data_IF_268891343906
#
_entry.id   IF_268891343906
#
_cell.length_a   1.000
_cell.length_b   1.000
_cell.length_c   1.000
_cell.angle_alpha   90.00
_cell.angle_beta   90.00
_cell.angle_gamma   90.00
#
_symmetry.space_group_name_H-M   'P 1'
#
loop_
_entity.id
_entity.type
_entity.pdbx_description
1 polymer ?
#
# COMPACT_ATOMS: atom_id res chain seq x y z
N UNK A 1 22.50 10.28 -17.14
CA UNK A 1 23.73 9.75 -16.53
C UNK A 1 24.06 11.02 -15.86
N UNK A 2 24.44 11.90 -16.63
CA UNK A 2 24.76 13.41 -15.95
C UNK A 2 24.44 14.37 -15.00
N UNK A 3 22.89 14.26 -15.25
CA UNK A 3 22.10 15.29 -14.47
C UNK A 3 22.07 14.14 -12.67
N UNK A 4 22.41 13.30 -12.24
CA UNK A 4 22.51 12.53 -11.62
C UNK A 4 23.19 12.55 -10.84
N UNK A 5 24.56 12.18 -11.00
CA UNK A 5 25.73 12.43 -10.64
C UNK A 5 26.18 13.98 -10.20
N UNK A 6 25.54 14.95 -11.06
CA UNK A 6 25.53 16.38 -10.90
C UNK A 6 24.63 16.67 -9.07
N UNK A 7 23.69 16.18 -9.45
CA UNK A 7 22.39 16.37 -8.31
C UNK A 7 23.53 15.91 -6.75
N UNK A 8 23.82 14.21 -7.04
CA UNK A 8 24.35 13.84 -5.97
C UNK A 8 25.84 14.71 -5.09
N UNK A 9 26.31 15.21 -6.27
CA UNK A 9 27.79 15.88 -5.88
C UNK A 9 27.18 17.33 -5.24
N UNK A 10 26.13 17.80 -5.83
CA UNK A 10 25.45 19.35 -5.53
C UNK A 10 25.34 19.10 -3.75
N UNK A 11 24.48 18.10 -3.77
CA UNK A 11 23.69 17.37 -2.41
C UNK A 11 24.39 17.02 -1.31
N UNK A 12 25.98 16.17 -2.08
CA UNK A 12 26.70 15.79 -0.71
C UNK A 12 28.05 17.09 -0.54
N UNK A 13 28.02 17.96 -1.09
CA UNK A 13 28.92 19.53 -1.15
C UNK A 13 28.23 20.23 -0.48
N UNK A 14 27.00 20.39 0.12
CA UNK A 14 26.36 21.38 0.14
C UNK A 14 27.48 21.90 1.47
N UNK A 15 27.59 23.06 1.11
CA UNK A 15 28.93 24.16 2.28
C UNK A 15 27.82 23.92 3.51
N UNK A 16 28.52 24.10 4.82
CA UNK A 16 28.16 24.08 6.23
C UNK A 16 27.05 25.47 6.53
N UNK A 17 27.18 26.21 5.33
CA UNK A 17 26.69 27.55 5.62
C UNK A 17 25.59 27.74 4.73
N UNK A 18 24.42 28.63 4.95
CA UNK A 18 23.24 28.56 4.06
C UNK A 18 23.46 29.47 3.17
N UNK A 19 24.00 30.74 3.39
CA UNK A 19 24.29 32.25 2.37
C UNK A 19 24.54 31.34 1.28
N UNK A 20 26.05 30.40 1.22
CA UNK A 20 26.86 30.13 0.19
C UNK A 20 26.06 28.73 -0.52
N UNK A 21 25.60 28.20 0.27
CA UNK A 21 24.36 27.02 -0.06
C UNK A 21 23.55 27.59 -1.12
N UNK A 22 22.83 28.70 -0.66
CA UNK A 22 21.41 29.41 -1.58
C UNK A 22 22.58 30.06 -3.01
N UNK A 23 23.74 30.39 -2.77
CA UNK A 23 24.49 31.03 -3.96
C UNK A 23 24.34 29.99 -5.14
N UNK A 24 24.93 29.09 -4.28
CA UNK A 24 25.54 27.22 -5.22
C UNK A 24 23.93 26.65 -5.82
N UNK A 25 22.85 26.75 -4.89
CA UNK A 25 21.74 26.48 -5.76
C UNK A 25 21.15 27.62 -6.71
N UNK A 26 21.38 28.13 -6.70
CA UNK A 26 20.23 29.76 -7.31
C UNK A 26 21.31 29.66 -8.73
N UNK A 27 22.71 29.47 -9.22
CA UNK A 27 23.41 29.45 -10.04
C UNK A 27 23.21 28.72 -10.80
N UNK A 28 23.27 26.67 -10.31
CA UNK A 28 23.41 25.40 -10.61
C UNK A 28 21.99 24.50 -11.24
N UNK A 29 21.10 25.86 -10.84
CA UNK A 29 19.74 25.21 -10.80
C UNK A 29 18.57 25.55 -11.84
N UNK A 30 18.76 26.14 -12.62
CA UNK A 30 18.09 26.83 -14.22
C UNK A 30 18.02 25.73 -15.23
N UNK A 31 18.20 24.19 -15.02
CA UNK A 31 18.62 23.64 -16.24
C UNK A 31 18.15 21.89 -15.53
N UNK A 32 17.45 22.32 -14.42
CA UNK A 32 17.17 20.53 -13.86
C UNK A 32 15.65 20.39 -14.78
N UNK A 33 15.53 19.72 -15.97
CA UNK A 33 14.30 19.19 -16.29
C UNK A 33 15.06 17.85 -15.89
N UNK A 34 13.94 17.11 -15.06
CA UNK A 34 14.33 15.37 -14.78
C UNK A 34 13.13 14.65 -15.19
N UNK A 35 13.85 13.47 -15.45
CA UNK A 35 13.29 12.68 -16.07
C UNK A 35 12.89 11.22 -15.42
N UNK A 36 11.75 11.02 -15.33
CA UNK A 36 10.91 10.07 -14.89
C UNK A 36 11.92 8.70 -14.43
N UNK A 37 13.06 8.29 -15.40
CA UNK A 37 13.79 7.61 -15.48
C UNK A 37 15.32 7.35 -14.70
N UNK A 38 15.83 9.18 -14.58
CA UNK A 38 17.03 9.23 -14.30
C UNK A 38 17.11 8.80 -12.29
N UNK A 39 15.33 9.39 -11.46
CA UNK A 39 14.49 9.22 -10.50
C UNK A 39 15.27 7.76 -10.17
N UNK A 40 14.53 6.66 -10.97
CA UNK A 40 14.82 5.36 -10.61
C UNK A 40 15.97 4.74 -10.58
N UNK A 41 17.22 5.65 -10.47
CA UNK A 41 18.89 4.90 -10.67
C UNK A 41 19.15 5.55 -9.25
N UNK A 42 18.87 6.64 -8.44
CA UNK A 42 19.69 6.87 -7.24
C UNK A 42 19.52 5.98 -6.29
N UNK A 43 20.08 5.77 -5.59
CA UNK A 43 20.36 5.08 -4.06
C UNK A 43 19.42 5.62 -3.17
N UNK A 44 18.43 6.13 -2.76
CA UNK A 44 17.13 6.71 -2.14
C UNK A 44 17.35 6.34 -0.75
N UNK A 45 17.85 5.27 -0.20
CA UNK A 45 17.96 5.91 1.08
C UNK A 45 19.10 6.68 1.94
N UNK A 46 20.16 6.47 1.04
CA UNK A 46 21.54 7.61 1.43
C UNK A 46 20.62 9.41 0.77
N UNK A 47 19.79 9.41 -0.21
CA UNK A 47 19.29 10.55 -0.07
C UNK A 47 18.72 11.33 0.69
N UNK A 48 17.81 10.32 1.39
CA UNK A 48 16.64 10.72 2.27
C UNK A 48 17.02 10.65 3.44
N UNK A 49 17.83 10.28 4.03
CA UNK A 49 18.75 10.35 5.23
C UNK A 49 19.31 11.88 4.99
N UNK A 50 20.09 11.97 3.73
CA UNK A 50 20.65 13.11 3.85
C UNK A 50 19.73 14.28 3.58
N UNK A 51 18.58 14.34 3.03
CA UNK A 51 17.23 15.50 3.14
C UNK A 51 16.70 15.70 4.56
N UNK A 52 16.68 14.29 5.39
CA UNK A 52 16.28 14.14 6.37
C UNK A 52 17.87 15.03 7.21
N UNK A 53 18.52 14.64 7.38
CA UNK A 53 19.52 15.22 8.06
C UNK A 53 19.60 16.77 7.79
N UNK A 54 19.72 17.99 6.70
CA UNK A 54 19.51 18.91 6.29
C UNK A 54 18.61 19.48 7.07
N UNK A 55 16.82 19.17 7.14
CA UNK A 55 16.25 19.51 7.34
C UNK A 55 15.83 19.58 8.72
N UNK A 56 16.51 18.88 9.48
CA UNK A 56 16.47 18.62 11.08
C UNK A 56 17.88 20.02 11.03
N UNK A 57 18.72 20.20 10.77
CA UNK A 57 19.50 20.74 11.03
C UNK A 57 19.26 22.32 10.90
N UNK A 58 18.39 22.70 9.84
CA UNK A 58 17.85 24.25 9.32
C UNK A 58 16.52 24.40 10.08
N UNK A 59 15.76 23.56 10.53
CA UNK A 59 14.54 23.36 10.99
C UNK A 59 14.09 24.80 11.67
N UNK A 60 15.12 25.95 11.97
CA UNK A 60 14.72 27.38 12.94
C UNK A 60 14.66 28.27 11.65
N UNK A 61 15.37 27.86 10.15
CA UNK A 61 15.54 28.47 8.99
C UNK A 61 14.13 28.19 8.04
N UNK A 62 13.30 27.44 8.48
CA UNK A 62 12.34 26.97 7.70
C UNK A 62 11.44 27.92 6.31
N UNK A 63 11.76 29.43 6.70
CA UNK A 63 11.40 30.13 5.94
C UNK A 63 12.52 30.80 4.69
N UNK A 64 13.79 30.48 4.81
CA UNK A 64 14.42 30.56 3.85
C UNK A 64 14.65 29.54 2.20
N UNK A 65 14.66 30.43 1.29
CA UNK A 65 14.04 29.68 0.24
C UNK A 65 15.02 28.44 -0.05
N UNK A 66 16.53 27.83 0.17
CA UNK A 66 16.72 27.05 0.13
C UNK A 66 16.35 25.78 0.89
N UNK A 67 15.76 26.26 2.42
CA UNK A 67 15.06 25.17 3.18
C UNK A 67 13.86 24.48 2.15
N UNK A 68 13.17 25.98 1.78
CA UNK A 68 11.69 25.42 1.30
C UNK A 68 11.84 24.58 -0.03
N UNK A 69 12.87 24.44 -0.70
CA UNK A 69 13.04 23.45 -2.38
C UNK A 69 13.80 22.33 -1.81
N UNK A 70 14.61 22.43 -1.11
CA UNK A 70 14.77 21.03 -0.95
C UNK A 70 13.76 19.83 0.14
N UNK A 71 13.10 20.45 1.19
CA UNK A 71 11.71 20.42 1.90
C UNK A 71 10.83 19.70 0.58
N UNK A 72 10.94 20.82 -0.73
CA UNK A 72 9.73 20.16 -1.41
C UNK A 72 10.39 19.19 -2.63
N UNK A 73 11.80 19.10 -2.80
CA UNK A 73 12.28 17.83 -3.18
C UNK A 73 12.51 16.78 -2.31
N UNK A 74 12.05 16.64 -0.90
CA UNK A 74 12.06 15.69 -0.07
C UNK A 74 10.32 14.87 -0.36
N UNK A 75 9.96 16.09 -0.09
CA UNK A 75 8.37 15.48 -0.26
C UNK A 75 8.14 15.21 -2.05
N UNK A 76 8.54 15.09 -2.83
CA UNK A 76 8.84 14.85 -4.36
C UNK A 76 9.27 13.34 -4.38
N UNK A 77 10.56 13.22 -3.67
CA UNK A 77 10.63 12.07 -3.42
C UNK A 77 10.11 10.83 -2.91
N UNK A 78 9.41 11.54 -1.25
CA UNK A 78 8.41 10.76 -0.86
C UNK A 78 7.65 10.45 -1.20
N UNK A 79 6.63 11.35 -1.79
CA UNK A 79 5.54 11.30 -2.68
C UNK A 79 5.48 10.92 -4.14
N UNK A 80 6.63 10.80 -4.33
CA UNK A 80 6.28 10.28 -5.78
C UNK A 80 6.18 8.79 -5.53
N UNK A 81 4.73 8.12 -5.92
CA UNK A 81 4.33 6.83 -6.76
C UNK A 81 5.39 6.00 -7.30
N UNK A 82 6.44 6.88 -7.55
CA UNK A 82 7.45 5.60 -8.10
C UNK A 82 9.06 5.78 -7.48
N UNK A 83 8.77 6.15 -6.81
CA UNK A 83 9.97 5.81 -6.22
C UNK A 83 10.18 5.45 -4.63
N UNK A 84 8.69 5.04 -4.10
CA UNK A 84 8.57 4.90 -2.86
C UNK A 84 8.03 2.88 -3.50
N UNK A 85 8.97 2.63 -4.31
CA UNK A 85 8.64 1.15 -4.47
C UNK A 85 10.03 -0.07 -3.89
N UNK A 86 9.63 -0.30 -3.20
CA UNK A 86 10.90 -1.44 -2.42
C UNK A 86 12.06 -0.69 -1.73
N UNK A 87 11.44 -0.40 -0.43
CA UNK A 87 12.78 -0.59 0.59
C UNK A 87 13.14 -2.13 1.15
N UNK A 88 13.91 -2.34 0.66
CA UNK A 88 14.57 -3.90 1.36
C UNK A 88 15.42 -3.29 2.63
N UNK A 89 14.89 -3.77 3.73
CA UNK A 89 15.70 -2.87 5.20
C UNK A 89 15.77 -4.59 5.95
N UNK A 90 16.74 -5.29 5.80
CA UNK A 90 17.03 -6.21 7.38
C UNK A 90 16.43 -7.23 6.70
N UNK A 91 16.10 -7.98 5.44
CA UNK A 91 14.75 -8.89 4.70
C UNK A 91 13.72 -8.07 4.57
N UNK A 92 13.00 -6.99 5.49
CA UNK A 92 12.04 -6.63 5.09
C UNK A 92 11.76 -5.92 3.83
N UNK A 93 10.88 -6.53 2.71
CA UNK A 93 10.06 -5.26 1.93
C UNK A 93 9.10 -4.49 2.48
N UNK A 94 9.34 -3.50 2.42
CA UNK A 94 8.45 -2.41 2.48
C UNK A 94 7.38 -1.97 1.36
N UNK A 95 5.82 -2.40 1.35
CA UNK A 95 4.70 -2.34 0.34
C UNK A 95 4.36 -1.25 0.83
N UNK A 96 3.46 -0.29 -0.55
CA UNK A 96 2.68 0.64 -0.20
C UNK A 96 1.64 0.70 0.50
N UNK A 97 1.04 1.66 1.14
CA UNK A 97 -0.50 1.71 2.04
C UNK A 97 -1.54 2.06 1.11
N UNK A 98 -1.61 0.51 0.41
CA UNK A 98 -3.09 0.89 -0.71
C UNK A 98 -4.20 -0.44 -0.22
N UNK A 99 -4.74 -1.00 -1.19
CA UNK A 99 -5.93 -1.54 -0.96
C UNK A 99 -5.49 -2.66 -1.52
N UNK A 100 -4.18 -2.37 -1.72
CA UNK A 100 -3.63 -4.04 -3.01
C UNK A 100 -2.37 -4.70 -1.79
N UNK A 101 -1.67 -3.47 -1.13
CA UNK A 101 -0.71 -4.57 -0.43
C UNK A 101 -0.62 -5.85 0.32
N UNK A 102 -1.74 -6.39 0.44
CA UNK A 102 -1.51 -7.35 0.58
C UNK A 102 -0.95 -8.79 -0.51
N UNK A 103 -1.65 -8.18 -1.34
CA UNK A 103 -1.67 -9.11 -2.85
C UNK A 103 -0.07 -8.75 -3.55
N UNK A 104 0.34 -7.41 -2.88
CA UNK A 104 1.77 -7.31 -3.36
C UNK A 104 2.68 -7.66 -2.28
N UNK A 105 2.71 -7.85 -1.26
CA UNK A 105 2.92 -8.24 -0.13
C UNK A 105 3.60 -10.12 -0.29
N UNK A 106 2.07 -10.49 -0.75
CA UNK A 106 2.18 -11.76 -1.38
C UNK A 106 2.91 -12.27 -2.31
N UNK A 107 2.82 -11.74 -3.53
CA UNK A 107 3.83 -11.34 -4.68
C UNK A 107 5.57 -11.11 -4.49
N UNK A 108 5.64 -10.10 -3.88
CA UNK A 108 7.09 -10.38 -3.19
C UNK A 108 7.59 -11.37 -2.51
N UNK A 109 7.12 -11.97 -1.64
CA UNK A 109 7.50 -12.90 -0.80
C UNK A 109 7.24 -14.15 -2.02
N UNK A 110 6.97 -14.72 -2.69
CA UNK A 110 6.42 -15.94 -3.44
C UNK A 110 7.68 -15.70 -4.46
N UNK A 111 8.03 -14.34 -5.07
CA UNK A 111 8.83 -14.29 -5.69
C UNK A 111 10.13 -14.41 -5.26
N UNK A 112 10.71 -13.84 -4.11
CA UNK A 112 12.04 -14.13 -4.07
C UNK A 112 12.16 -15.55 -3.19
N UNK A 113 11.02 -16.90 -3.15
CA UNK A 113 11.34 -18.22 -2.89
C UNK A 113 11.43 -18.70 -4.10
N UNK A 114 10.88 -18.41 -4.96
CA UNK A 114 10.73 -19.28 -6.35
C UNK A 114 11.61 -18.86 -7.66
N UNK A 115 12.00 -17.51 -7.27
CA UNK A 115 12.00 -16.47 -8.58
C UNK A 115 11.08 -16.59 -9.62
N UNK A 116 11.27 -15.84 -10.74
CA UNK A 116 10.53 -16.03 -11.73
C UNK A 116 9.50 -16.75 -11.98
N UNK A 117 8.14 -17.24 -11.67
CA UNK A 117 7.21 -18.21 -12.29
C UNK A 117 6.28 -17.58 -13.28
N UNK A 118 5.15 -19.02 -14.00
CA UNK A 118 4.50 -18.37 -14.69
C UNK A 118 3.37 -17.31 -14.01
N UNK A 119 2.97 -17.55 -12.87
CA UNK A 119 2.19 -16.50 -12.67
C UNK A 119 2.98 -15.03 -12.18
N UNK A 120 3.92 -15.27 -11.55
CA UNK A 120 4.98 -13.99 -11.48
C UNK A 120 6.39 -13.74 -11.82
N UNK A 121 6.09 -13.59 -12.84
CA UNK A 121 7.42 -13.05 -13.94
C UNK A 121 8.25 -12.32 -14.05
N UNK A 122 7.57 -11.04 -13.37
CA UNK A 122 8.54 -9.84 -13.06
C UNK A 122 8.01 -8.98 -12.25
N UNK A 123 8.83 -8.64 -11.02
CA UNK A 123 8.15 -7.28 -9.54
C UNK A 123 8.10 -6.18 -10.29
N UNK A 124 7.88 -5.95 -11.55
CA UNK A 124 7.93 -4.73 -12.30
C UNK A 124 6.48 -4.31 -12.50
N UNK A 125 5.36 -5.56 -13.10
CA UNK A 125 4.53 -5.49 -12.98
C UNK A 125 3.72 -6.40 -12.42
N UNK A 126 3.38 -5.22 -11.19
CA UNK A 126 3.09 -6.85 -10.31
C UNK A 126 1.28 -7.25 -10.60
N UNK A 127 0.83 -8.93 -10.65
CA UNK A 127 -0.14 -8.93 -10.92
C UNK A 127 -1.55 -8.90 -10.41
N UNK A 128 -1.73 -7.92 -9.46
CA UNK A 128 -2.54 -7.68 -8.47
C UNK A 128 -3.97 -8.39 -8.77
N UNK A 129 -4.44 -7.43 -10.17
CA UNK A 129 -5.35 -7.92 -10.98
C UNK A 129 -5.55 -9.61 -11.30
N UNK A 130 -4.56 -10.17 -11.41
CA UNK A 130 -4.29 -11.43 -11.65
C UNK A 130 -4.64 -12.57 -10.58
N UNK A 131 -3.75 -12.28 -9.47
CA UNK A 131 -4.25 -13.10 -8.23
C UNK A 131 -5.17 -12.54 -7.05
N UNK A 132 -5.82 -11.38 -7.41
CA UNK A 132 -7.75 -10.88 -7.23
C UNK A 132 -8.06 -12.40 -7.67
N UNK A 133 -8.42 -12.31 -9.11
CA UNK A 133 -8.76 -13.32 -10.00
C UNK A 133 -8.77 -14.64 -9.68
N UNK A 134 -7.68 -15.19 -9.19
CA UNK A 134 -7.80 -16.38 -8.81
C UNK A 134 -7.94 -16.62 -7.66
N UNK A 135 -7.83 -15.43 -6.80
CA UNK A 135 -8.25 -15.82 -5.25
C UNK A 135 -10.01 -16.03 -5.16
N UNK A 136 -10.66 -14.60 -6.36
CA UNK A 136 -11.79 -14.91 -6.42
C UNK A 136 -12.01 -15.96 -7.16
N UNK A 137 -12.14 -16.86 -7.60
CA UNK A 137 -12.21 -17.54 -8.67
C UNK A 137 -12.27 -19.04 -7.55
N UNK A 138 -11.31 -19.24 -6.86
CA UNK A 138 -11.00 -20.16 -5.65
C UNK A 138 -12.37 -19.99 -4.75
N UNK A 139 -12.45 -19.22 -4.47
CA UNK A 139 -12.93 -18.49 -3.08
C UNK A 139 -14.67 -19.04 -3.70
N UNK A 140 -14.87 -18.20 -4.86
CA UNK A 140 -16.19 -18.79 -5.21
C UNK A 140 -16.35 -20.56 -5.39
N UNK A 141 -15.53 -21.30 -5.86
CA UNK A 141 -15.87 -22.41 -6.82
C UNK A 141 -15.43 -23.50 -4.84
N UNK A 142 -14.65 -22.84 -3.48
CA UNK A 142 -14.59 -23.48 -2.57
C UNK A 142 -15.34 -23.54 -1.30
N UNK A 143 -16.15 -22.05 -1.64
CA UNK A 143 -17.14 -21.64 -0.42
C UNK A 143 -17.82 -22.59 0.54
N UNK A 144 -18.73 -23.93 -0.43
CA UNK A 144 -19.48 -24.35 -0.18
C UNK A 144 -19.04 -25.52 0.68
N UNK A 145 -17.69 -26.04 0.41
CA UNK A 145 -17.02 -27.54 0.48
C UNK A 145 -15.59 -27.08 1.35
N UNK A 146 -15.74 -26.03 1.58
CA UNK A 146 -14.32 -25.82 2.53
C UNK A 146 -14.77 -24.69 3.65
N UNK A 147 -15.17 -25.51 4.70
CA UNK A 147 -15.49 -24.61 5.87
C UNK A 147 -14.85 -23.48 6.50
N UNK A 148 -13.70 -23.86 6.46
CA UNK A 148 -12.45 -23.06 7.25
C UNK A 148 -12.85 -21.65 6.16
N UNK A 149 -12.39 -22.02 4.95
CA UNK A 149 -12.85 -20.44 4.26
C UNK A 149 -14.28 -19.74 3.90
N UNK A 150 -15.27 -20.89 4.35
CA UNK A 150 -16.36 -20.28 4.05
C UNK A 150 -16.61 -19.37 6.07
N UNK A 151 -16.13 -19.73 7.03
CA UNK A 151 -16.16 -19.08 8.08
C UNK A 151 -15.19 -17.64 7.47
N UNK A 152 -13.89 -17.97 7.06
CA UNK A 152 -12.97 -16.47 7.21
C UNK A 152 -14.03 -15.80 5.96
N UNK A 153 -14.41 -15.91 5.29
CA UNK A 153 -15.53 -15.05 4.24
C UNK A 153 -16.39 -14.44 4.62
N UNK A 154 -17.16 -15.24 5.53
CA UNK A 154 -18.21 -14.45 6.05
C UNK A 154 -18.14 -13.63 7.78
N UNK A 155 -16.57 -13.88 8.16
CA UNK A 155 -16.27 -12.61 9.20
C UNK A 155 -15.79 -11.38 8.33
N UNK A 156 -15.27 -11.83 6.75
CA UNK A 156 -14.70 -11.12 6.05
C UNK A 156 -16.12 -9.80 5.82
N UNK A 157 -16.96 -10.22 5.43
CA UNK A 157 -18.44 -9.97 4.81
C UNK A 157 -19.01 -8.83 6.11
N UNK A 158 -18.66 -9.50 7.40
CA UNK A 158 -19.60 -8.90 8.74
C UNK A 158 -18.52 -7.93 8.52
N UNK A 159 -17.76 -7.86 8.61
CA UNK A 159 -16.62 -6.73 9.39
C UNK A 159 -16.74 -5.84 8.08
N UNK A 160 -16.80 -6.01 6.84
CA UNK A 160 -17.16 -4.80 5.93
C UNK A 160 -18.07 -4.23 6.03
N UNK A 161 -19.33 -5.16 6.38
CA UNK A 161 -20.95 -4.75 6.58
C UNK A 161 -20.90 -3.41 7.90
N UNK A 162 -20.23 -3.98 9.13
CA UNK A 162 -20.29 -3.13 9.91
C UNK A 162 -19.17 -1.64 9.87
N UNK A 163 -17.88 -2.05 9.29
CA UNK A 163 -17.63 -0.93 8.64
C UNK A 163 -18.69 0.13 7.63
N UNK A 164 -19.26 -0.42 6.82
CA UNK A 164 -19.52 0.50 6.21
C UNK A 164 -20.80 0.92 6.61
N UNK A 165 -21.43 0.76 7.62
CA UNK A 165 -22.50 1.41 8.15
C UNK A 165 -21.94 2.35 8.93
N UNK A 166 -21.01 1.89 9.32
CA UNK A 166 -20.33 3.00 10.16
C UNK A 166 -19.84 4.39 9.21
N UNK A 167 -19.64 4.19 8.50
CA UNK A 167 -18.79 5.16 7.20
C UNK A 167 -20.18 5.51 6.83
N UNK A 168 -21.37 5.38 6.05
CA UNK A 168 -22.75 6.02 6.75
C UNK A 168 -22.96 6.76 7.69
N UNK A 169 -22.89 6.43 8.68
CA UNK A 169 -23.14 7.14 10.08
C UNK A 169 -22.36 8.55 10.06
N UNK A 170 -21.31 8.01 9.93
CA UNK A 170 -20.15 9.44 9.76
C UNK A 170 -20.56 9.98 8.68
N UNK A 171 -20.66 10.02 7.33
CA UNK A 171 -21.12 10.71 6.26
C UNK A 171 -22.66 11.54 7.04
N UNK A 172 -23.75 11.07 7.02
CA UNK A 172 -24.89 11.66 7.55
C UNK A 172 -24.42 12.27 9.08
N UNK A 173 -24.53 12.50 9.73
CA UNK A 173 -23.60 12.98 11.12
C UNK A 173 -22.84 14.12 10.60
N UNK A 174 -22.21 14.25 9.38
CA UNK A 174 -21.48 15.29 8.64
C UNK A 174 -22.50 16.31 7.88
N UNK A 175 -23.38 15.91 7.32
CA UNK A 175 -24.31 16.65 6.58
C UNK A 175 -24.87 17.33 7.38
N UNK A 176 -25.77 16.44 8.73
CA UNK A 176 -26.69 17.11 9.82
C UNK A 176 -25.87 18.38 10.23
N UNK A 177 -25.10 18.79 9.79
CA UNK A 177 -24.15 19.90 10.87
C UNK A 177 -23.96 21.04 9.81
N UNK A 178 -24.58 20.94 8.39
CA UNK A 178 -24.64 22.10 7.51
C UNK A 178 -25.93 22.09 7.17
N UNK A 179 -26.82 23.17 7.29
CA UNK A 179 -28.26 23.27 6.84
C UNK A 179 -28.44 23.13 5.66
N UNK A 180 -27.25 23.44 4.72
CA UNK A 180 -27.78 23.33 2.89
C UNK A 180 -27.18 22.07 2.40
N UNK A 181 -27.49 20.78 3.18
CA UNK A 181 -27.67 19.45 3.13
C UNK A 181 -28.18 18.84 3.76
N UNK A 182 -29.38 18.92 3.80
CA UNK A 182 -30.13 18.06 4.80
C UNK A 182 -30.79 17.30 4.03
N UNK A 183 -31.35 17.54 2.49
CA UNK A 183 -31.71 16.99 1.75
C UNK A 183 -30.84 15.64 1.58
N UNK A 184 -29.74 15.31 1.38
CA UNK A 184 -28.33 14.39 1.27
C UNK A 184 -28.72 13.55 2.56
N UNK A 185 -28.37 14.19 4.07
CA UNK A 185 -28.73 13.66 4.54
C UNK A 185 -29.56 12.46 5.01
N UNK A 186 -30.60 12.63 4.71
CA UNK A 186 -31.99 11.51 4.24
C UNK A 186 -31.59 10.69 3.07
N UNK A 187 -31.25 11.03 2.28
CA UNK A 187 -30.91 9.97 0.65
C UNK A 187 -29.74 8.61 1.84
N UNK A 188 -28.80 9.78 2.41
CA UNK A 188 -27.46 8.48 3.04
C UNK A 188 -28.47 7.87 4.14
N UNK A 189 -30.06 8.11 4.81
CA UNK A 189 -30.27 7.15 5.87
C UNK A 189 -30.75 6.39 5.15
N UNK A 190 -31.42 6.97 3.70
CA UNK A 190 -32.37 5.58 2.81
C UNK A 190 -31.52 5.05 2.58
N UNK A 191 -29.95 5.23 1.96
CA UNK A 191 -28.86 4.15 1.24
C UNK A 191 -28.30 3.07 2.35
N UNK A 192 -28.13 3.98 3.51
CA UNK A 192 -27.46 2.57 4.80
C UNK A 192 -28.82 1.61 5.06
N UNK A 193 -30.26 2.19 5.38
CA UNK A 193 -31.20 1.31 5.49
C UNK A 193 -31.27 -0.21 4.80
N UNK A 194 -31.39 0.62 3.04
CA UNK A 194 -31.04 -0.64 2.29
C UNK A 194 -29.57 -1.24 1.61
N UNK A 195 -28.76 -1.38 2.72
CA UNK A 195 -27.47 -1.93 2.86
C UNK A 195 -27.76 -2.66 3.58
N UNK A 196 -28.31 -2.07 4.99
CA UNK A 196 -28.29 -3.28 5.80
C UNK A 196 -29.47 -4.34 5.97
N UNK A 197 -30.57 -3.97 5.49
CA UNK A 197 -31.46 -4.93 4.63
C UNK A 197 -30.91 -5.73 3.39
N UNK A 198 -29.71 -5.86 2.84
CA UNK A 198 -29.12 -7.20 2.58
C UNK A 198 -28.89 -8.33 2.51
N UNK A 199 -29.04 -9.36 2.33
CA UNK A 199 -28.97 -10.59 3.24
C UNK A 199 -27.58 -11.01 2.50
N UNK A 200 -27.03 -12.18 3.21
CA UNK A 200 -25.65 -12.23 2.99
C UNK A 200 -25.17 -13.15 1.93
N UNK A 201 -26.26 -13.45 0.90
CA UNK A 201 -25.85 -13.86 -0.12
C UNK A 201 -25.58 -13.10 -1.29
N UNK A 202 -26.36 -11.97 -1.10
CA UNK A 202 -26.08 -10.69 -2.41
C UNK A 202 -24.61 -10.36 -1.36
N UNK A 203 -24.61 -10.02 -0.45
CA UNK A 203 -23.48 -9.61 0.38
C UNK A 203 -22.01 -10.35 -0.27
N UNK A 204 -22.19 -11.64 0.38
CA UNK A 204 -21.37 -12.66 -0.72
C UNK A 204 -21.14 -12.85 -1.93
N UNK A 205 -22.13 -12.06 -2.87
CA UNK A 205 -21.77 -11.80 -4.48
C UNK A 205 -21.08 -10.63 -4.67
N UNK A 206 -21.81 -9.65 -4.18
CA UNK A 206 -21.09 -8.52 -3.85
C UNK A 206 -19.32 -8.44 -3.71
N UNK A 207 -19.28 -9.20 -2.81
CA UNK A 207 -17.42 -9.64 -1.93
C UNK A 207 -16.93 -10.14 -3.54
N UNK A 208 -17.15 -11.53 -3.79
CA UNK A 208 -16.15 -11.86 -4.92
C UNK A 208 -16.13 -11.45 -5.96
N UNK A 209 -17.26 -9.95 -6.45
CA UNK A 209 -17.41 -9.05 -7.56
C UNK A 209 -16.41 -8.59 -7.38
N UNK A 210 -16.47 -7.27 -6.28
CA UNK A 210 -15.18 -6.38 -5.92
C UNK A 210 -13.52 -6.44 -5.63
N UNK A 211 -13.77 -8.12 -5.19
CA UNK A 211 -12.58 -8.57 -4.97
C UNK A 211 -11.99 -8.96 -6.62
N UNK A 212 -12.47 -9.48 -7.42
CA UNK A 212 -11.93 -9.07 -8.82
C UNK A 212 -11.92 -7.71 -9.41
N UNK A 213 -12.66 -6.70 -9.76
CA UNK A 213 -12.75 -5.79 -10.15
C UNK A 213 -11.91 -4.82 -10.06
N UNK A 214 -11.24 -4.66 -9.01
CA UNK A 214 -10.18 -3.50 -8.46
C UNK A 214 -10.64 -2.22 -8.55
N UNK A 215 -11.92 -1.87 -7.89
CA UNK A 215 -12.16 -0.53 -8.16
C UNK A 215 -11.63 0.46 -7.55
N UNK A 216 -10.79 1.48 -8.45
CA UNK A 216 -10.26 2.69 -7.68
C UNK A 216 -10.83 3.35 -6.44
N UNK A 217 -11.84 3.84 -6.27
CA UNK A 217 -12.60 4.53 -5.68
C UNK A 217 -12.45 4.17 -4.18
N UNK A 218 -12.74 2.74 -4.19
CA UNK A 218 -12.54 2.13 -2.75
C UNK A 218 -12.40 0.56 -3.08
N UNK A 219 -11.08 0.09 -2.56
CA UNK A 219 -10.57 -0.93 -3.05
C UNK A 219 -10.64 -1.83 -1.94
N UNK A 220 -11.13 -3.33 -2.13
CA UNK A 220 -11.40 -4.34 -0.89
C UNK A 220 -9.47 -4.58 -0.62
N UNK A 221 -9.52 -4.12 0.94
CA UNK A 221 -8.36 -5.06 1.62
C UNK A 221 -8.82 -6.18 1.51
N UNK A 222 -7.03 -6.99 1.17
CA UNK A 222 -7.50 -8.51 1.74
C UNK A 222 -6.81 -8.48 3.12
N UNK A 223 -7.75 -9.69 2.91
CA UNK A 223 -7.59 -10.19 4.65
C UNK A 223 -7.22 -11.64 4.81
N UNK A 224 -7.72 -12.09 5.75
CA UNK A 224 -7.65 -13.66 6.11
C UNK A 224 -8.12 -14.63 5.19
N UNK A 225 -9.34 -14.32 4.58
CA UNK A 225 -9.65 -15.29 3.25
C UNK A 225 -8.84 -15.50 2.10
N UNK A 226 -7.99 -14.16 2.19
CA UNK A 226 -7.38 -14.12 0.91
C UNK A 226 -5.93 -14.70 1.03
N UNK A 227 -5.55 -14.73 2.29
CA UNK A 227 -4.43 -15.41 2.74
C UNK A 227 -4.86 -16.73 2.67
N UNK A 228 -5.53 -17.52 3.22
CA UNK A 228 -5.48 -18.89 3.26
C UNK A 228 -6.07 -19.39 1.32
N UNK A 229 -6.51 -18.91 0.99
CA UNK A 229 -6.89 -18.87 -0.52
C UNK A 229 -5.79 -19.20 -1.47
N UNK A 230 -5.09 -17.98 -1.10
CA UNK A 230 -3.07 -17.81 -1.89
C UNK A 230 -2.28 -18.94 -0.96
N UNK A 231 -2.74 -18.84 0.44
CA UNK A 231 -1.78 -20.54 0.55
C UNK A 231 -1.91 -21.79 -0.04
N UNK A 232 -3.75 -21.74 -0.38
CA UNK A 232 -3.80 -23.29 -0.98
C UNK A 232 -3.68 -23.34 -2.49
N UNK A 233 -3.40 -21.69 -3.07
CA UNK A 233 -3.46 -21.88 -4.66
C UNK A 233 -2.25 -22.47 -4.96
N UNK A 234 -1.05 -21.29 -4.16
CA UNK A 234 0.45 -21.60 -4.63
C UNK A 234 1.07 -22.90 -4.07
N UNK A 235 0.35 -23.25 -3.08
CA UNK A 235 0.65 -24.37 -2.27
C UNK A 235 1.95 -24.07 -1.04
N UNK A 236 1.88 -23.32 -0.67
CA UNK A 236 3.10 -22.38 0.46
C UNK A 236 2.35 -22.09 1.65
N UNK A 237 2.92 -22.77 2.52
CA UNK A 237 2.45 -21.70 3.88
C UNK A 237 2.74 -20.32 4.28
N UNK A 238 1.58 -19.35 4.96
CA UNK A 238 2.11 -18.02 5.15
C UNK A 238 1.93 -17.95 6.40
N UNK A 239 2.94 -17.51 7.14
CA UNK A 239 3.55 -16.71 8.20
C UNK A 239 3.38 -15.81 8.28
N UNK A 240 2.10 -15.42 9.00
CA UNK A 240 1.68 -13.83 9.32
C UNK A 240 2.13 -13.48 10.37
N UNK A 241 3.14 -12.72 11.21
CA UNK A 241 3.69 -12.31 11.73
C UNK A 241 2.44 -10.89 12.30
N UNK A 242 1.82 -11.02 13.08
CA UNK A 242 1.34 -9.77 13.49
C UNK A 242 1.71 -9.16 15.43
N UNK A 243 0.93 -7.97 15.65
CA UNK A 243 1.47 -7.81 17.01
C UNK A 243 1.14 -9.10 18.09
N UNK A 244 0.25 -9.16 17.99
CA UNK A 244 -0.71 -9.81 19.24
C UNK A 244 -0.71 -11.59 19.12
N UNK A 245 -0.86 -12.23 17.85
CA UNK A 245 -0.25 -13.32 17.96
C UNK A 245 -0.21 -13.86 16.38
N UNK A 246 0.66 -14.26 16.30
CA UNK A 246 1.13 -15.25 14.53
C UNK A 246 0.08 -15.49 14.15
N UNK A 247 -0.15 -15.92 12.74
CA UNK A 247 -1.00 -16.38 12.22
C UNK A 247 -0.47 -17.43 11.15
N UNK A 248 -0.99 -18.41 11.22
CA UNK A 248 -0.49 -19.51 9.83
C UNK A 248 -1.51 -20.09 9.10
N UNK A 249 -1.11 -20.10 8.15
CA UNK A 249 -2.43 -20.69 6.69
C UNK A 249 -1.48 -21.80 5.98
N UNK A 250 -2.17 -22.69 5.57
CA UNK A 250 -1.65 -24.31 5.30
C UNK A 250 -0.49 -24.70 5.48
N UNK A 251 -0.47 -24.76 6.81
CA UNK A 251 0.81 -25.38 7.52
C UNK A 251 1.53 -27.15 7.01
N UNK A 252 0.49 -27.44 5.99
CA UNK A 252 0.97 -28.88 5.59
C UNK A 252 1.71 -28.76 4.30
N UNK A 253 2.13 -27.29 3.74
CA UNK A 253 2.81 -27.15 2.97
C UNK A 253 4.44 -27.20 2.86
N UNK A 254 5.37 -27.38 2.12
CA UNK A 254 6.72 -28.03 2.56
C UNK A 254 7.42 -25.97 2.56
N UNK A 255 6.88 -25.32 1.60
CA UNK A 255 7.40 -24.06 1.53
C UNK A 255 6.39 -22.81 2.41
N UNK A 256 7.21 -22.11 2.55
CA UNK A 256 7.22 -20.97 4.27
C UNK A 256 7.49 -19.53 3.03
N UNK A 257 6.37 -18.51 2.84
CA UNK A 257 6.48 -17.38 2.63
C UNK A 257 6.19 -16.53 4.10
N UNK A 258 6.81 -15.90 4.74
CA UNK A 258 6.31 -14.48 6.07
C UNK A 258 5.53 -13.27 5.30
N UNK A 259 4.84 -12.83 5.80
CA UNK A 259 4.41 -11.46 5.92
C UNK A 259 3.99 -11.08 7.03
N UNK A 260 4.19 -9.77 7.48
CA UNK A 260 4.29 -8.78 8.38
C UNK A 260 2.92 -7.58 8.41
N UNK A 261 1.87 -8.16 9.49
CA UNK A 261 0.60 -6.90 9.71
C UNK A 261 1.47 -6.35 10.33
N UNK A 262 1.20 -4.52 9.58
CA UNK A 262 1.78 -3.31 10.65
C UNK A 262 0.79 -2.93 11.31
N UNK A 263 -0.25 -2.13 10.27
CA UNK A 263 -1.64 -1.47 11.07
C UNK A 263 -1.87 -1.30 10.01
N UNK A 264 -3.49 -1.25 10.49
CA UNK A 264 -5.00 -0.62 9.45
C UNK A 264 -4.93 -1.73 8.09
N UNK A 265 -4.65 -3.16 8.31
CA UNK A 265 -4.97 -3.75 7.20
C UNK A 265 -3.40 -3.28 6.25
N UNK A 266 -2.76 -3.10 6.78
CA UNK A 266 -1.63 -2.87 5.92
C UNK A 266 -0.43 -3.81 6.32
N UNK A 267 -0.05 -4.59 5.09
CA UNK A 267 0.97 -5.66 4.93
C UNK A 267 2.13 -5.45 4.53
N UNK A 268 3.31 -5.89 5.08
CA UNK A 268 4.64 -6.29 4.32
C UNK A 268 5.33 -7.86 4.05
N UNK A 269 6.14 -7.64 3.36
CA UNK A 269 6.79 -8.87 2.94
C UNK A 269 8.42 -9.19 3.75
N UNK A 270 8.89 -10.49 4.21
CA UNK A 270 9.43 -10.96 5.17
C UNK A 270 9.96 -11.81 4.39
N UNK A 271 11.57 -11.38 3.69
CA UNK A 271 12.14 -12.06 2.92
C UNK A 271 13.25 -13.16 3.77
N UNK A 272 13.19 -14.40 3.54
CA UNK A 272 14.47 -15.34 4.45
C UNK A 272 16.14 -14.78 4.04
#
# INVERSE_FOLDING_TARGET
>A
MDLLTDTWYHLSHLPQDIETAEKKITSDWKTIRMSRDALKQLRLGVLESKIALFLQKYETEKNSMAYQKVHQIGQLILTSPSLVYKKIVDGKVFIYEDGHCLFDAFAYAYYHLDGPTEEICTLDQLPREYLRQKVATYETANYDNDKMLADLVNQAIAEEKEKTILDYERAINNCDCDHAFEGRAEELKKEKEAFEKLDDVTLRQSYFERLKAMPKEAPLWGGQAELYSLSKIFKVTIHLETPDYPLKFNESASRLIILEWVNNNHFNAKLH
#
